data_IF_485515827008
#
_entry.id   IF_485515827008
#
_cell.length_a   1.000
_cell.length_b   1.000
_cell.length_c   1.000
_cell.angle_alpha   90.00
_cell.angle_beta   90.00
_cell.angle_gamma   90.00
#
_symmetry.space_group_name_H-M   'P 1'
#
loop_
_entity.id
_entity.type
_entity.pdbx_description
1 polymer ?
#
# COMPACT_ATOMS: atom_id res chain seq x y z
N UNK A 1 46.63 -23.33 6.08
CA UNK A 1 45.27 -24.25 6.24
C UNK A 1 43.99 -23.25 7.24
N UNK A 2 45.01 -22.82 8.52
CA UNK A 2 43.89 -22.53 9.59
C UNK A 2 43.22 -21.39 9.26
N UNK A 3 44.28 -20.34 8.09
CA UNK A 3 43.39 -18.63 7.43
C UNK A 3 42.25 -18.88 6.85
N UNK A 4 42.23 -19.85 5.89
CA UNK A 4 41.13 -20.51 4.78
C UNK A 4 40.18 -20.74 5.61
N UNK A 5 39.98 -21.50 6.48
CA UNK A 5 38.87 -21.87 7.54
C UNK A 5 37.94 -20.46 8.10
N UNK A 6 38.75 -19.76 8.55
CA UNK A 6 38.44 -18.60 9.35
C UNK A 6 38.12 -17.39 8.27
N UNK A 7 38.24 -17.51 7.22
CA UNK A 7 37.53 -16.80 6.23
C UNK A 7 36.55 -17.41 5.54
N UNK A 8 36.36 -18.94 5.58
CA UNK A 8 35.27 -19.09 5.17
C UNK A 8 33.88 -19.46 5.84
N UNK A 9 34.18 -19.36 7.34
CA UNK A 9 33.15 -19.39 8.75
C UNK A 9 32.89 -17.97 8.63
N UNK A 10 33.47 -16.57 8.18
CA UNK A 10 33.34 -15.40 8.49
C UNK A 10 32.49 -14.89 7.54
N UNK A 11 32.37 -15.30 5.78
CA UNK A 11 31.75 -15.33 4.79
C UNK A 11 30.41 -15.79 4.96
N UNK A 12 30.62 -17.41 5.83
CA UNK A 12 29.04 -18.14 5.85
C UNK A 12 28.15 -17.25 6.81
N UNK A 13 28.63 -16.86 8.09
CA UNK A 13 28.14 -16.18 8.63
C UNK A 13 27.49 -14.99 8.66
N UNK A 14 28.59 -13.88 7.32
CA UNK A 14 27.53 -12.50 6.57
C UNK A 14 26.64 -13.30 6.25
N UNK A 15 26.72 -14.56 4.87
CA UNK A 15 25.48 -14.67 4.27
C UNK A 15 24.26 -15.13 5.02
N UNK A 16 24.71 -15.80 5.98
CA UNK A 16 23.65 -16.19 7.08
C UNK A 16 22.50 -14.43 7.77
N UNK A 17 23.72 -13.96 8.19
CA UNK A 17 22.79 -12.23 8.60
C UNK A 17 22.36 -11.62 7.60
N UNK A 18 22.63 -11.71 6.25
CA UNK A 18 21.82 -11.38 4.80
C UNK A 18 20.94 -11.61 4.47
N UNK A 19 20.61 -13.16 4.69
CA UNK A 19 19.47 -13.70 4.30
C UNK A 19 18.34 -13.02 5.94
N UNK A 20 18.83 -13.46 6.62
CA UNK A 20 18.02 -13.06 8.19
C UNK A 20 17.44 -11.31 7.76
N UNK A 21 18.02 -10.86 7.67
CA UNK A 21 17.62 -9.08 7.13
C UNK A 21 16.95 -8.76 6.26
N UNK A 22 16.57 -9.64 5.16
CA UNK A 22 16.08 -10.15 3.98
C UNK A 22 14.70 -10.53 4.42
N UNK A 23 14.24 -11.19 4.93
CA UNK A 23 13.07 -12.14 6.10
C UNK A 23 12.40 -10.87 6.74
N UNK A 24 13.55 -10.37 7.40
CA UNK A 24 12.89 -8.99 8.47
C UNK A 24 12.24 -7.84 7.30
N UNK A 25 12.68 -7.70 6.56
CA UNK A 25 12.34 -6.60 5.28
C UNK A 25 11.05 -6.93 5.05
N UNK A 26 10.49 -8.04 4.21
CA UNK A 26 9.94 -8.84 3.52
C UNK A 26 8.30 -8.69 4.99
N UNK A 27 8.56 -8.81 5.73
CA UNK A 27 7.66 -9.19 7.06
C UNK A 27 7.15 -7.85 7.26
N UNK A 28 8.12 -6.40 7.22
CA UNK A 28 7.79 -5.10 7.72
C UNK A 28 7.00 -4.48 6.57
N UNK A 29 7.51 -4.78 4.75
CA UNK A 29 6.46 -4.36 3.93
C UNK A 29 4.66 -4.94 4.09
N UNK A 30 4.59 -6.00 4.95
CA UNK A 30 3.08 -6.10 5.01
C UNK A 30 2.64 -5.50 6.22
N UNK A 31 2.94 -4.85 7.00
CA UNK A 31 2.74 -4.03 7.55
C UNK A 31 1.66 -2.32 6.87
N UNK A 32 1.00 -1.81 7.57
CA UNK A 32 0.49 -0.76 6.82
C UNK A 32 0.07 0.33 7.83
N UNK A 33 0.23 1.50 8.09
CA UNK A 33 -0.57 2.77 8.49
C UNK A 33 -1.66 2.83 7.82
N UNK A 34 -2.69 3.21 9.01
CA UNK A 34 -4.20 4.25 8.58
C UNK A 34 -4.76 5.11 9.33
N UNK A 35 -5.61 6.11 8.17
CA UNK A 35 -6.21 7.29 9.31
C UNK A 35 -7.08 7.90 8.33
N UNK A 36 -8.30 8.06 9.53
CA UNK A 36 -9.61 8.74 8.62
C UNK A 36 -9.16 10.01 8.64
N UNK A 37 -10.31 10.55 7.75
CA UNK A 37 -10.33 12.48 7.46
C UNK A 37 -11.48 12.45 7.48
N UNK A 38 -12.19 13.87 7.94
CA UNK A 38 -13.48 14.56 7.59
C UNK A 38 -13.64 14.34 6.10
N UNK A 39 -13.08 14.07 5.07
CA UNK A 39 -13.01 13.83 3.64
C UNK A 39 -13.73 14.92 3.17
N UNK A 40 -13.71 14.63 1.60
CA UNK A 40 -14.86 15.68 0.51
C UNK A 40 -15.14 14.45 -0.19
N UNK A 41 -16.32 13.92 -0.09
CA UNK A 41 -16.20 12.73 -1.49
C UNK A 41 -16.80 13.74 -2.58
N UNK A 42 -17.15 14.02 -2.70
CA UNK A 42 -17.53 15.39 -4.33
C UNK A 42 -16.43 15.02 -4.73
N UNK A 43 -15.10 15.97 -4.05
CA UNK A 43 -14.14 16.39 -4.69
C UNK A 43 -13.03 15.21 -5.14
N UNK A 44 -13.13 14.16 -4.67
CA UNK A 44 -12.60 12.90 -4.84
C UNK A 44 -12.78 11.86 -5.50
N UNK A 45 -14.62 11.79 -5.68
CA UNK A 45 -15.12 11.63 -7.13
C UNK A 45 -14.98 12.46 -8.39
N UNK A 46 -14.77 13.43 -8.12
CA UNK A 46 -13.99 14.24 -9.50
C UNK A 46 -12.63 14.23 -9.82
N UNK A 47 -11.59 13.97 -9.01
CA UNK A 47 -10.69 13.63 -9.21
C UNK A 47 -10.16 11.99 -10.10
N UNK A 48 -10.94 11.45 -9.22
CA UNK A 48 -10.65 9.92 -9.58
C UNK A 48 -11.73 8.93 -10.60
N UNK A 49 -12.84 10.50 -11.39
CA UNK A 49 -13.64 10.41 -11.97
C UNK A 49 -12.86 10.11 -14.07
N UNK A 50 -12.17 11.11 -13.76
CA UNK A 50 -10.93 11.85 -14.54
C UNK A 50 -9.40 11.60 -14.62
N UNK A 51 -8.63 10.92 -14.30
CA UNK A 51 -7.05 10.09 -13.69
C UNK A 51 -6.72 10.45 -14.97
N UNK A 52 -5.71 11.70 -14.94
CA UNK A 52 -4.32 12.10 -15.81
C UNK A 52 -4.80 12.97 -16.80
N UNK A 53 -5.23 14.58 -16.18
CA UNK A 53 -5.10 15.94 -16.98
C UNK A 53 -3.54 15.98 -17.27
N UNK A 54 -2.43 15.35 -16.67
CA UNK A 54 -0.57 15.64 -16.81
C UNK A 54 -0.35 16.95 -15.83
N UNK A 55 -1.74 16.72 -15.36
CA UNK A 55 -0.91 18.91 -14.11
C UNK A 55 -0.98 17.71 -12.71
N UNK A 56 -1.32 16.65 -12.60
CA UNK A 56 -1.47 16.53 -11.21
C UNK A 56 -0.70 15.06 -11.31
N UNK A 57 -0.11 14.73 -10.04
CA UNK A 57 0.57 13.65 -10.02
C UNK A 57 0.66 12.13 -10.73
N UNK A 58 1.27 11.44 -10.96
CA UNK A 58 1.62 10.34 -11.36
C UNK A 58 0.81 9.42 -10.31
N UNK A 59 -0.48 8.46 -10.62
CA UNK A 59 -1.48 8.15 -9.88
C UNK A 59 -2.46 6.96 -10.59
N UNK A 60 -2.67 6.24 -10.28
CA UNK A 60 -4.07 5.20 -11.23
C UNK A 60 -5.29 4.97 -9.93
N UNK A 61 -6.26 4.87 -10.40
CA UNK A 61 -7.46 4.36 -9.75
C UNK A 61 -7.83 3.05 -10.32
N UNK A 62 -8.10 2.47 -8.54
CA UNK A 62 -8.49 1.53 -8.99
C UNK A 62 -10.30 1.38 -8.27
N UNK A 63 -11.35 0.86 -9.36
CA UNK A 63 -12.59 0.95 -8.44
C UNK A 63 -13.29 -0.45 -8.37
N UNK A 64 -13.76 -1.06 -7.61
CA UNK A 64 -14.72 -2.30 -7.18
C UNK A 64 -15.71 -2.16 -6.44
N UNK A 65 -16.35 -3.08 -6.86
CA UNK A 65 -17.88 -3.30 -6.43
C UNK A 65 -17.82 -4.06 -4.73
N UNK A 66 -18.68 -3.47 -3.72
CA UNK A 66 -18.41 -3.85 -2.72
C UNK A 66 -20.00 -3.98 -1.89
N UNK A 67 -20.52 -5.13 -1.39
CA UNK A 67 -21.26 -5.30 -0.73
C UNK A 67 -21.30 -4.90 0.72
N UNK A 68 -22.63 -3.68 0.79
CA UNK A 68 -22.97 -3.05 2.21
C UNK A 68 -23.60 -4.42 2.62
N UNK A 69 -23.37 -5.28 3.16
CA UNK A 69 -24.85 -5.41 4.17
C UNK A 69 -24.55 -4.80 5.36
N UNK A 70 -25.84 -3.91 4.99
CA UNK A 70 -26.60 -2.79 6.51
C UNK A 70 -27.64 -3.98 6.61
N UNK A 71 -27.41 -3.91 7.74
CA UNK A 71 -28.35 -5.22 8.93
C UNK A 71 -30.26 -4.99 8.26
N UNK A 72 -30.69 -4.32 7.58
CA UNK A 72 -32.21 -4.22 6.96
C UNK A 72 -32.80 -4.20 5.80
N UNK A 73 -31.42 -3.73 4.49
CA UNK A 73 -32.04 -3.40 3.33
C UNK A 73 -31.22 -4.58 2.55
N UNK A 74 -31.60 -4.67 1.64
CA UNK A 74 -31.48 -5.30 0.43
C UNK A 74 -29.69 -5.12 -0.48
N UNK A 75 -28.78 -5.74 -0.32
CA UNK A 75 -27.31 -5.69 -0.03
C UNK A 75 -27.29 -4.72 -1.56
N UNK A 76 -26.95 -3.72 -1.02
CA UNK A 76 -26.42 -2.46 -1.98
C UNK A 76 -25.06 -2.49 -2.58
N UNK A 77 -24.71 -2.75 -3.78
CA UNK A 77 -23.78 -2.45 -4.39
C UNK A 77 -23.04 -1.44 -4.33
N UNK A 78 -22.26 -1.51 -3.85
CA UNK A 78 -21.41 0.36 -3.58
C UNK A 78 -20.16 0.10 -4.90
N UNK A 79 -20.00 1.05 -5.32
CA UNK A 79 -18.11 0.91 -6.07
C UNK A 79 -17.87 1.40 -5.08
N UNK A 80 -16.48 0.53 -4.33
CA UNK A 80 -15.23 1.54 -3.87
C UNK A 80 -14.32 1.95 -4.80
N UNK A 81 -13.64 3.27 -4.42
CA UNK A 81 -13.06 3.52 -5.52
C UNK A 81 -11.74 4.02 -4.77
N UNK A 82 -10.47 3.73 -5.23
CA UNK A 82 -8.80 3.86 -4.22
C UNK A 82 -8.26 4.38 -5.07
N UNK A 83 -7.18 5.06 -4.71
CA UNK A 83 -6.36 6.02 -6.00
C UNK A 83 -5.23 5.79 -4.83
N UNK A 84 -4.12 5.25 -6.05
CA UNK A 84 -2.90 4.57 -5.67
C UNK A 84 -1.79 5.88 -5.84
N UNK A 85 -0.82 6.11 -5.29
CA UNK A 85 0.48 7.07 -6.00
C UNK A 85 1.27 5.88 -6.78
N UNK A 86 1.88 6.43 -7.72
CA UNK A 86 2.59 5.36 -8.94
C UNK A 86 4.03 5.30 -7.90
N UNK A 87 4.56 6.66 -7.27
CA UNK A 87 5.97 6.53 -6.86
C UNK A 87 5.44 6.34 -5.09
N UNK A 88 6.57 5.92 -4.97
CA UNK A 88 6.57 5.38 -3.08
C UNK A 88 6.74 6.68 -2.92
N UNK A 89 6.43 6.56 -1.37
CA UNK A 89 6.29 8.11 -0.63
C UNK A 89 6.20 8.15 0.64
N UNK A 90 6.71 9.13 1.35
CA UNK A 90 7.27 8.86 3.05
C UNK A 90 5.23 9.06 3.64
N UNK A 91 5.10 8.68 4.88
CA UNK A 91 3.87 8.50 5.35
C UNK A 91 3.17 9.88 5.43
N UNK A 92 4.32 11.35 5.62
CA UNK A 92 3.91 12.65 6.06
C UNK A 92 2.92 12.55 4.55
N UNK A 93 3.74 12.16 3.12
CA UNK A 93 3.56 13.01 2.17
C UNK A 93 2.23 12.66 1.62
N UNK A 94 2.12 11.39 2.13
CA UNK A 94 0.90 10.14 1.50
C UNK A 94 -0.65 10.65 2.08
N UNK A 95 -0.46 11.02 3.25
CA UNK A 95 -1.37 11.41 4.43
C UNK A 95 -1.76 12.90 3.61
N UNK A 96 -0.76 14.05 3.34
CA UNK A 96 -1.23 15.32 2.54
C UNK A 96 -1.84 15.25 1.89
N UNK A 97 -1.20 14.14 0.54
CA UNK A 97 -1.68 13.97 -0.80
C UNK A 97 -3.63 13.76 -0.69
N UNK A 98 -3.56 12.74 0.36
CA UNK A 98 -5.12 11.72 0.18
C UNK A 98 -5.96 12.83 0.56
N UNK A 99 -5.23 13.43 1.94
CA UNK A 99 -6.17 14.85 2.49
C UNK A 99 -6.72 15.68 1.24
N UNK A 100 -5.60 16.15 0.16
CA UNK A 100 -5.66 17.38 -0.89
C UNK A 100 -6.87 17.07 -1.54
N UNK A 101 -7.28 15.49 -2.01
CA UNK A 101 -7.87 14.65 -2.87
C UNK A 101 -9.35 14.83 -2.10
N UNK A 102 -9.34 15.20 -1.04
CA UNK A 102 -10.55 14.95 -0.63
C UNK A 102 -11.21 13.39 -0.11
N UNK A 103 -10.16 12.75 -0.04
CA UNK A 103 -10.65 10.95 0.58
C UNK A 103 -10.73 11.06 1.84
N UNK A 104 -11.66 9.98 2.27
CA UNK A 104 -12.21 10.21 3.66
C UNK A 104 -10.62 9.05 4.14
N UNK A 105 -10.29 8.55 3.98
CA UNK A 105 -8.69 8.16 4.62
C UNK A 105 -8.40 7.40 3.78
N UNK A 106 -6.52 7.06 4.35
CA UNK A 106 -5.73 6.62 3.24
C UNK A 106 -5.14 5.82 4.49
N UNK A 107 -4.37 4.54 3.27
CA UNK A 107 -3.15 3.69 3.64
C UNK A 107 -1.86 3.88 3.54
N UNK A 108 -1.34 4.12 4.14
CA UNK A 108 0.38 3.64 3.52
C UNK A 108 0.77 2.33 4.35
N UNK A 109 1.50 2.33 3.12
CA UNK A 109 2.23 0.24 3.10
C UNK A 109 4.01 0.87 3.53
N UNK A 110 4.49 -0.06 4.48
CA UNK A 110 5.80 -0.12 4.72
C UNK A 110 6.68 -0.19 3.96
N UNK A 111 5.97 -0.75 2.76
CA UNK A 111 6.93 -0.49 0.90
C UNK A 111 7.24 1.19 0.70
N UNK A 112 6.74 2.05 1.17
CA UNK A 112 6.01 3.39 0.78
C UNK A 112 5.04 3.48 -0.06
N UNK A 113 4.22 2.62 -0.15
CA UNK A 113 2.84 2.50 -1.02
C UNK A 113 2.14 3.38 -0.38
N UNK A 114 1.27 4.62 -1.43
CA UNK A 114 0.44 5.07 -0.73
C UNK A 114 -0.74 5.12 -1.18
N UNK A 115 -2.32 4.24 -0.63
CA UNK A 115 -3.65 4.48 -1.13
C UNK A 115 -4.00 5.61 -0.58
N UNK A 116 -4.98 6.21 -1.03
CA UNK A 116 -6.39 6.97 -1.31
C UNK A 116 -7.56 6.37 -1.02
N UNK A 117 -8.47 6.67 -0.38
CA UNK A 117 -9.58 5.98 0.18
C UNK A 117 -10.50 6.46 0.35
N UNK A 118 -11.38 6.20 -1.18
CA UNK A 118 -12.71 6.84 -1.00
C UNK A 118 -14.18 6.85 0.13
N UNK A 119 -15.20 8.10 0.24
CA UNK A 119 -16.01 7.71 1.04
C UNK A 119 -17.16 6.48 1.25
N UNK A 120 -17.36 5.68 -0.09
CA UNK A 120 -17.77 4.81 -0.37
C UNK A 120 -17.57 3.29 0.36
N UNK A 121 -15.66 3.72 0.83
CA UNK A 121 -15.35 2.03 1.03
C UNK A 121 -15.83 1.83 2.08
N UNK A 122 -15.50 0.18 2.49
CA UNK A 122 -15.85 -0.34 4.27
C UNK A 122 -14.56 -0.31 4.28
N UNK A 123 -14.09 -0.04 5.04
CA UNK A 123 -12.88 0.54 5.67
C UNK A 123 -11.77 0.94 5.03
N UNK A 124 -10.29 0.70 5.38
CA UNK A 124 -9.09 1.71 5.09
C UNK A 124 -8.84 0.69 3.64
N UNK A 125 -10.03 0.59 2.94
CA UNK A 125 -9.74 0.60 0.79
C UNK A 125 -8.96 -1.05 0.85
N UNK A 126 -8.18 -1.05 -0.23
CA UNK A 126 -7.77 -2.86 -0.01
C UNK A 126 -6.43 -3.16 0.75
N UNK A 127 -6.01 -4.08 1.48
CA UNK A 127 -4.93 -3.99 1.95
C UNK A 127 -4.04 -4.53 1.54
N UNK A 128 -3.75 -4.36 0.33
CA UNK A 128 -2.42 -4.88 -0.60
C UNK A 128 -1.53 -3.93 -1.09
N UNK A 129 -0.50 -3.39 -1.20
CA UNK A 129 0.38 -2.38 -1.78
C UNK A 129 0.26 -2.61 -3.49
N UNK A 130 -0.11 -1.66 -4.32
CA UNK A 130 -0.29 -1.85 -5.32
C UNK A 130 0.20 -0.50 -6.56
N UNK A 131 1.11 -0.10 -5.27
CA UNK A 131 1.86 0.92 -6.60
C UNK A 131 2.79 0.55 -7.42
N UNK A 132 2.84 1.36 -8.42
CA UNK A 132 3.59 0.72 -9.92
C UNK A 132 4.84 0.90 -9.75
N UNK A 133 5.69 1.46 -9.27
CA UNK A 133 6.59 2.16 -9.12
C UNK A 133 7.57 1.96 -7.07
N UNK A 134 6.44 0.92 -6.59
CA UNK A 134 7.36 0.74 -5.27
C UNK A 134 7.71 -0.97 -5.55
N UNK A 135 8.45 -1.78 -4.70
CA UNK A 135 9.05 -2.81 -4.85
C UNK A 135 8.39 -3.72 -4.63
N UNK A 136 7.93 -4.66 -5.09
CA UNK A 136 6.87 -6.05 -4.51
C UNK A 136 7.39 -6.55 -3.80
N UNK A 137 6.61 -6.73 -2.46
CA UNK A 137 7.13 -7.43 -1.21
C UNK A 137 7.53 -8.81 -1.09
N UNK A 138 8.97 -8.90 -1.17
CA UNK A 138 9.70 -9.37 -1.25
C UNK A 138 9.18 -11.20 -1.47
N UNK A 139 8.98 -11.98 -2.63
CA UNK A 139 8.39 -13.12 -2.38
C UNK A 139 9.61 -14.26 -1.71
N UNK A 140 9.74 -14.24 -0.81
CA UNK A 140 10.56 -15.03 0.28
C UNK A 140 10.04 -16.51 -0.12
N UNK A 141 10.32 -17.55 -0.86
CA UNK A 141 9.85 -18.38 -1.01
C UNK A 141 9.75 -19.56 0.66
N UNK A 142 8.89 -19.00 1.86
CA UNK A 142 8.38 -19.74 3.14
C UNK A 142 7.06 -20.00 2.85
N UNK A 143 6.86 -20.05 2.36
CA UNK A 143 4.84 -20.87 2.35
C UNK A 143 5.24 -21.79 1.45
N UNK A 144 5.71 -22.83 1.52
CA UNK A 144 5.84 -23.73 1.10
C UNK A 144 6.01 -24.92 2.75
N UNK A 145 4.53 -25.30 3.07
CA UNK A 145 4.32 -26.61 4.07
C UNK A 145 5.10 -27.22 4.74
#
# INVERSE_FOLDING_TARGET
MKSIQRGAIQMLAMMISIQLIRGDMAKMSKKSHVEDFDGATALFEALTSSPNDGYTYDWHVHTFPKYSNEIDEEPVMRNCTVLYLDQCTSWNKCRQTCQATGAASYRWFHDGCCECVGGHCLGYGINESRCSQCPEPGWDTDELD
#
